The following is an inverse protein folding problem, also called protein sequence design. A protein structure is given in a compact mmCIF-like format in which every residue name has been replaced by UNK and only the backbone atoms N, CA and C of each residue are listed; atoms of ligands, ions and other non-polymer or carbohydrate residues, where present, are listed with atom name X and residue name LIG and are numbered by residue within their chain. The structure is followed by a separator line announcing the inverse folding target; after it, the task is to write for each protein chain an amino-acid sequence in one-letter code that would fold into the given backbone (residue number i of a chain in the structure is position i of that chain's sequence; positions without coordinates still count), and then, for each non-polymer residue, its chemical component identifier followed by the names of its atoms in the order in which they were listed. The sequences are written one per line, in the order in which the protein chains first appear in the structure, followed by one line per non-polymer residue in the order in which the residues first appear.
data_IF_455017053625
#
_entry.id   IF_455017053625
#
_cell.length_a   1.000
_cell.length_b   1.000
_cell.length_c   1.000
_cell.angle_alpha   90.00
_cell.angle_beta   90.00
_cell.angle_gamma   90.00
#
_symmetry.space_group_name_H-M   'P 1'
#
loop_
_entity.id
_entity.type
_entity.pdbx_description
1 polymer ?
#
# COMPACT_ATOMS: atom_id res chain seq x y z
N UNK A 1 4.51 0.55 5.58
CA UNK A 1 5.46 1.58 4.68
C UNK A 1 5.55 1.00 3.95
N UNK A 2 5.60 1.11 2.29
CA UNK A 2 5.91 0.55 1.12
C UNK A 2 7.52 0.85 0.56
N UNK A 3 8.24 -0.52 0.30
CA UNK A 3 9.39 -0.57 0.15
C UNK A 3 9.54 -0.11 -1.65
N UNK A 4 10.19 0.35 -2.65
CA UNK A 4 9.98 0.12 -4.09
C UNK A 4 11.94 -0.38 -4.23
N UNK A 5 11.58 -1.73 -4.62
CA UNK A 5 12.62 -2.29 -5.08
C UNK A 5 13.09 -1.93 -6.77
N UNK A 6 13.80 -1.46 -7.05
CA UNK A 6 14.22 -0.61 -8.24
C UNK A 6 14.89 -1.82 -9.12
N UNK A 7 14.93 -1.85 -10.28
CA UNK A 7 15.74 -2.83 -11.49
C UNK A 7 17.37 -3.01 -11.30
N UNK A 8 17.74 -4.11 -10.92
CA UNK A 8 19.10 -4.88 -10.99
C UNK A 8 18.97 -5.04 -12.70
N UNK A 9 19.66 -4.34 -13.20
CA UNK A 9 19.72 -4.30 -14.80
C UNK A 9 21.50 -4.81 -15.60
N UNK A 10 22.14 -4.83 -14.20
CA UNK A 10 23.83 -5.19 -14.51
C UNK A 10 23.51 -6.84 -13.81
N UNK A 11 24.18 -6.98 -14.86
CA UNK A 11 25.33 -8.42 -15.03
C UNK A 11 26.51 -8.81 -14.04
N UNK A 12 26.41 -8.95 -12.89
CA UNK A 12 28.01 -8.83 -12.19
C UNK A 12 28.48 -10.38 -12.20
N UNK A 13 30.14 -10.09 -12.40
CA UNK A 13 31.11 -11.45 -11.77
C UNK A 13 30.58 -11.83 -10.28
N UNK A 14 31.49 -12.94 -10.54
CA UNK A 14 31.23 -13.43 -9.10
C UNK A 14 32.85 -12.32 -8.64
N UNK A 15 32.47 -12.83 -6.88
CA UNK A 15 33.33 -11.53 -6.37
C UNK A 15 34.88 -12.12 -6.56
N UNK A 16 35.81 -11.30 -7.05
CA UNK A 16 37.61 -12.10 -6.93
C UNK A 16 37.67 -11.99 -4.93
N UNK A 17 39.22 -13.09 -5.32
CA UNK A 17 39.81 -12.93 -3.92
C UNK A 17 39.79 -11.95 -2.96
N UNK A 18 39.95 -10.65 -3.76
CA UNK A 18 39.39 -9.39 -2.70
C UNK A 18 37.92 -8.80 -2.56
N UNK A 19 37.18 -9.38 -2.93
CA UNK A 19 35.71 -9.40 -2.70
C UNK A 19 35.11 -8.53 -3.96
N UNK A 20 35.70 -8.23 -4.79
CA UNK A 20 35.39 -7.58 -5.90
C UNK A 20 34.36 -7.70 -6.83
N UNK A 21 33.45 -7.08 -7.50
CA UNK A 21 32.87 -7.71 -8.67
C UNK A 21 33.10 -6.85 -9.71
N UNK A 22 33.20 -7.56 -10.91
CA UNK A 22 32.65 -6.56 -12.70
C UNK A 22 32.04 -6.46 -13.24
N UNK A 23 31.10 -5.61 -13.66
CA UNK A 23 30.02 -5.75 -14.73
C UNK A 23 30.83 -6.49 -15.59
N UNK A 24 29.91 -8.05 -16.06
CA UNK A 24 30.33 -8.52 -17.49
C UNK A 24 29.23 -8.81 -18.65
N UNK A 25 28.12 -7.69 -18.27
CA UNK A 25 26.96 -7.57 -19.27
C UNK A 25 25.79 -6.78 -18.59
N UNK A 26 24.84 -6.91 -19.66
CA UNK A 26 23.63 -6.22 -18.34
C UNK A 26 22.40 -6.90 -19.43
N UNK A 27 21.30 -7.01 -18.53
CA UNK A 27 20.06 -7.14 -18.89
C UNK A 27 20.01 -7.39 -19.69
N UNK A 28 18.94 -8.21 -20.74
CA UNK A 28 18.27 -8.26 -22.21
C UNK A 28 17.50 -7.11 -21.94
N UNK A 29 17.31 -5.91 -23.10
CA UNK A 29 16.92 -4.93 -23.19
C UNK A 29 15.05 -4.99 -23.90
N UNK A 30 14.46 -5.57 -24.29
CA UNK A 30 13.56 -6.54 -24.31
C UNK A 30 12.75 -6.88 -23.18
N UNK A 31 13.17 -7.74 -22.57
CA UNK A 31 12.77 -8.29 -20.89
C UNK A 31 12.65 -7.45 -20.13
N UNK A 32 13.62 -6.23 -20.21
CA UNK A 32 13.54 -5.34 -19.04
C UNK A 32 12.68 -3.99 -19.55
N UNK A 33 12.28 -4.30 -20.67
CA UNK A 33 11.15 -3.48 -20.89
C UNK A 33 9.95 -3.73 -21.04
N UNK A 34 9.61 -5.31 -21.24
CA UNK A 34 8.25 -5.78 -20.41
C UNK A 34 8.10 -5.96 -19.32
N UNK A 35 9.18 -5.95 -18.34
CA UNK A 35 9.14 -5.82 -16.77
C UNK A 35 8.80 -4.79 -16.69
N UNK A 36 9.63 -3.32 -17.34
CA UNK A 36 9.08 -2.09 -16.96
C UNK A 36 7.61 -1.73 -16.74
N UNK A 37 7.41 -2.20 -18.36
CA UNK A 37 5.90 -2.11 -18.97
C UNK A 37 4.93 -2.62 -17.12
N UNK A 38 5.08 -4.15 -16.80
CA UNK A 38 4.22 -4.57 -16.25
C UNK A 38 4.41 -3.63 -15.17
N UNK A 39 5.47 -3.65 -14.27
CA UNK A 39 5.51 -2.81 -13.47
C UNK A 39 4.41 -1.68 -13.82
N UNK A 40 4.41 -0.68 -14.63
CA UNK A 40 3.57 0.43 -15.14
C UNK A 40 2.26 -0.08 -14.69
N UNK A 41 1.76 -1.32 -15.34
CA UNK A 41 0.33 -1.66 -15.63
C UNK A 41 0.06 -2.02 -14.18
N UNK A 42 0.95 -2.42 -13.25
CA UNK A 42 0.47 -3.30 -11.83
C UNK A 42 0.09 -1.64 -10.74
N UNK A 43 1.15 -0.43 -11.38
CA UNK A 43 1.10 0.60 -10.74
C UNK A 43 -0.31 1.42 -11.34
N UNK A 44 -0.54 1.28 -12.08
CA UNK A 44 -1.86 2.24 -12.49
C UNK A 44 -1.06 3.50 -13.34
N UNK A 45 0.15 3.57 -13.88
CA UNK A 45 0.67 4.39 -14.51
C UNK A 45 1.13 3.98 -15.79
N UNK A 46 0.66 2.73 -16.64
CA UNK A 46 0.66 2.34 -17.94
C UNK A 46 0.20 3.66 -19.01
N UNK A 47 0.84 4.44 -19.67
CA UNK A 47 0.19 5.22 -20.59
C UNK A 47 -0.90 4.89 -21.87
N UNK A 48 -2.07 5.68 -21.43
CA UNK A 48 -3.31 5.31 -21.78
C UNK A 48 -3.65 4.77 -23.20
N UNK A 49 -2.86 5.28 -24.06
CA UNK A 49 -2.82 4.98 -25.60
C UNK A 49 -1.75 3.97 -26.05
N UNK A 50 -0.72 4.37 -25.85
CA UNK A 50 0.45 3.12 -26.04
C UNK A 50 1.77 3.21 -25.08
N UNK A 51 2.57 2.22 -25.25
CA UNK A 51 4.27 2.13 -24.62
C UNK A 51 4.29 1.00 -25.37
N UNK A 52 5.31 1.41 -26.15
CA UNK A 52 6.20 0.23 -26.88
C UNK A 52 7.92 0.37 -26.82
N UNK A 53 8.40 -0.24 -27.16
CA UNK A 53 9.92 -0.62 -27.27
C UNK A 53 10.24 0.15 -28.53
N UNK A 54 11.17 0.80 -28.30
CA UNK A 54 11.80 1.04 -29.68
C UNK A 54 12.39 0.44 -30.71
N UNK A 55 12.67 0.30 -31.74
CA UNK A 55 12.79 -0.95 -32.85
C UNK A 55 14.13 -1.06 -32.83
N UNK A 56 14.60 -2.11 -33.28
CA UNK A 56 15.77 -2.63 -33.56
C UNK A 56 16.76 -1.81 -34.16
N UNK A 57 16.24 -0.88 -34.80
CA UNK A 57 16.69 0.39 -35.85
C UNK A 57 17.48 1.49 -34.70
N UNK A 58 17.14 1.53 -33.27
CA UNK A 58 17.50 1.98 -32.32
C UNK A 58 19.18 1.58 -32.01
N UNK A 59 19.22 0.65 -32.35
CA UNK A 59 20.87 0.25 -31.90
C UNK A 59 20.92 -0.27 -30.33
N UNK A 60 19.73 -0.54 -29.46
CA UNK A 60 18.62 -1.48 -28.70
C UNK A 60 18.69 -3.13 -29.07
N UNK A 61 19.52 -4.26 -29.45
CA UNK A 61 19.21 -5.61 -29.39
C UNK A 61 19.95 -6.32 -28.96
N UNK A 62 19.18 -7.52 -28.05
CA UNK A 62 20.31 -8.12 -27.22
C UNK A 62 19.79 -7.63 -25.67
N UNK A 63 21.03 -7.52 -25.63
CA UNK A 63 21.55 -6.89 -23.86
C UNK A 63 21.25 -5.23 -24.25
N UNK A 64 21.23 -5.09 -23.11
CA UNK A 64 21.33 -3.23 -22.87
C UNK A 64 22.36 -2.80 -22.76
N UNK A 65 22.53 -1.64 -24.19
CA UNK A 65 24.25 -1.13 -23.72
C UNK A 65 24.43 -0.70 -22.48
N UNK A 66 25.81 -0.63 -21.71
CA UNK A 66 26.23 -0.23 -20.33
C UNK A 66 25.73 1.22 -20.94
N UNK A 67 24.98 1.85 -20.25
CA UNK A 67 24.68 3.33 -19.90
C UNK A 67 24.74 3.79 -18.41
N UNK A 68 24.77 4.78 -18.21
CA UNK A 68 25.17 5.63 -17.41
C UNK A 68 23.96 6.32 -16.70
N UNK A 69 22.99 7.15 -17.84
CA UNK A 69 21.52 7.28 -17.36
C UNK A 69 20.74 6.90 -17.97
N UNK A 70 19.62 6.76 -17.49
CA UNK A 70 17.87 6.58 -18.73
C UNK A 70 17.30 8.35 -18.18
N UNK A 71 17.47 8.38 -19.29
CA UNK A 71 16.49 10.08 -19.58
C UNK A 71 15.06 9.84 -20.20
N UNK A 72 14.43 10.00 -19.05
CA UNK A 72 13.01 10.03 -19.32
C UNK A 72 12.08 11.47 -19.14
N UNK A 73 11.91 12.07 -20.59
CA UNK A 73 11.01 13.26 -20.53
C UNK A 73 9.73 13.05 -21.65
N UNK A 74 8.61 13.57 -20.73
CA UNK A 74 6.98 13.66 -21.06
C UNK A 74 7.83 15.43 -22.09
N UNK A 75 6.64 14.88 -23.48
CA UNK A 75 6.48 16.33 -24.61
C UNK A 75 5.53 16.02 -24.77
N UNK A 76 5.50 17.55 -25.83
CA UNK A 76 4.19 17.87 -26.42
C UNK A 76 4.93 17.77 -28.01
N UNK A 77 4.28 16.55 -28.64
CA UNK A 77 4.04 16.22 -29.99
C UNK A 77 2.83 16.99 -30.65
N UNK A 78 3.29 18.04 -30.74
CA UNK A 78 2.52 19.15 -31.37
C UNK A 78 1.32 18.85 -31.75
N UNK A 79 1.13 17.45 -33.18
CA UNK A 79 -0.30 17.56 -33.58
C UNK A 79 -0.56 16.04 -33.19
N UNK A 80 0.12 15.40 -32.21
CA UNK A 80 -0.29 14.24 -31.78
C UNK A 80 -0.20 14.46 -30.55
N UNK A 81 0.08 14.68 -29.97
CA UNK A 81 -0.48 14.56 -28.20
C UNK A 81 0.59 14.58 -27.13
N UNK A 82 0.32 14.17 -25.81
CA UNK A 82 1.27 14.06 -24.92
C UNK A 82 1.93 12.89 -25.39
N UNK A 83 3.74 12.69 -25.18
CA UNK A 83 4.28 11.63 -25.35
C UNK A 83 5.60 11.34 -23.84
N UNK A 84 5.95 10.66 -24.01
CA UNK A 84 6.83 10.30 -23.25
C UNK A 84 8.06 9.23 -24.49
N UNK A 85 9.50 9.99 -24.11
CA UNK A 85 10.34 9.37 -24.73
C UNK A 85 11.70 9.00 -23.53
N UNK A 86 11.72 7.43 -23.70
CA UNK A 86 12.71 7.30 -22.78
C UNK A 86 14.19 6.68 -23.72
N UNK A 87 15.28 7.69 -23.14
CA UNK A 87 16.43 7.59 -24.04
C UNK A 87 17.62 7.24 -23.16
N UNK A 88 18.67 6.16 -23.44
CA UNK A 88 19.96 5.79 -22.74
C UNK A 88 20.80 6.14 -23.39
N UNK A 89 21.63 7.08 -22.13
CA UNK A 89 22.76 7.78 -22.33
C UNK A 89 24.21 7.56 -21.70
N UNK A 90 25.16 6.92 -22.31
CA UNK A 90 26.10 6.53 -21.91
C UNK A 90 27.69 6.50 -22.64
N UNK A 91 28.76 5.80 -22.69
CA UNK A 91 29.68 6.22 -23.42
C UNK A 91 30.21 4.68 -24.07
N UNK A 92 30.24 4.10 -25.28
CA UNK A 92 30.81 3.29 -25.54
C UNK A 92 32.30 2.68 -25.16
N UNK A 93 32.90 1.85 -25.98
CA UNK A 93 33.86 1.19 -25.42
C UNK A 93 35.34 2.09 -26.13
N UNK A 94 35.53 3.38 -26.83
CA UNK A 94 35.97 3.72 -27.23
C UNK A 94 35.71 5.19 -26.51
N UNK A 95 34.58 5.33 -25.68
CA UNK A 95 34.59 6.32 -24.75
C UNK A 95 33.87 7.48 -25.49
N UNK A 96 33.42 7.40 -26.42
CA UNK A 96 32.49 8.29 -27.39
C UNK A 96 30.95 8.07 -26.66
N UNK A 97 30.41 9.13 -26.45
CA UNK A 97 28.97 9.75 -26.05
C UNK A 97 27.78 8.50 -26.65
N UNK A 98 26.98 7.97 -26.31
CA UNK A 98 25.91 7.81 -26.88
C UNK A 98 24.55 8.12 -26.78
N UNK A 99 23.82 7.74 -27.57
CA UNK A 99 22.41 8.40 -27.07
C UNK A 99 21.29 7.41 -27.83
N UNK A 100 20.71 6.70 -26.83
CA UNK A 100 19.67 5.98 -28.31
C UNK A 100 18.23 5.39 -27.11
N UNK A 101 17.04 5.94 -28.33
CA UNK A 101 16.18 5.49 -27.83
C UNK A 101 15.59 4.34 -27.66
N UNK A 102 14.77 3.94 -26.39
CA UNK A 102 15.09 3.01 -25.78
C UNK A 102 13.22 2.59 -25.45
N UNK A 103 12.35 3.75 -25.41
CA UNK A 103 10.90 3.33 -24.84
C UNK A 103 10.34 4.65 -25.71
N UNK A 104 9.20 4.39 -26.14
CA UNK A 104 8.36 5.68 -26.34
C UNK A 104 6.38 5.48 -26.09
N UNK A 105 6.18 6.06 -24.87
CA UNK A 105 4.71 6.11 -24.45
C UNK A 105 3.38 7.25 -24.72
N UNK A 106 2.34 7.27 -24.95
CA UNK A 106 1.62 8.35 -25.33
C UNK A 106 0.56 8.08 -24.60
N UNK A 107 -0.28 9.18 -23.98
CA UNK A 107 -1.46 9.34 -23.51
C UNK A 107 -2.56 9.62 -24.43
N UNK A 108 -3.62 9.19 -24.51
CA UNK A 108 -5.04 9.54 -25.01
C UNK A 108 -5.10 11.15 -24.67
N UNK A 109 -5.39 11.89 -23.93
CA UNK A 109 -5.36 12.94 -23.28
C UNK A 109 -4.73 14.14 -23.25
N UNK A 110 -4.67 15.30 -23.75
CA UNK A 110 -4.03 16.33 -23.43
C UNK A 110 -4.26 17.45 -22.52
N UNK A 111 -4.70 17.36 -21.58
CA UNK A 111 -4.90 18.34 -20.12
C UNK A 111 -3.26 18.29 -20.01
N UNK A 112 -3.92 19.22 -19.00
CA UNK A 112 -2.71 19.55 -17.80
C UNK A 112 -2.53 18.60 -16.93
N UNK A 113 -3.63 17.76 -16.89
CA UNK A 113 -3.88 16.72 -15.96
C UNK A 113 -2.98 15.34 -16.39
N UNK A 114 -3.30 15.54 -17.91
CA UNK A 114 -2.45 14.00 -18.60
C UNK A 114 -1.10 14.31 -18.61
N UNK A 115 -0.85 15.54 -18.95
CA UNK A 115 0.82 16.41 -18.68
C UNK A 115 1.50 15.95 -17.10
N UNK A 116 0.93 16.38 -16.44
CA UNK A 116 1.36 16.03 -14.62
C UNK A 116 1.78 14.38 -15.02
N UNK A 117 0.42 13.97 -15.08
CA UNK A 117 0.49 12.12 -14.74
C UNK A 117 1.33 11.91 -15.87
N UNK A 118 2.25 12.30 -16.94
CA UNK A 118 3.19 11.49 -18.08
C UNK A 118 4.37 11.73 -17.01
N UNK A 119 4.96 13.25 -16.64
CA UNK A 119 5.81 13.55 -15.16
C UNK A 119 5.90 12.48 -14.12
N UNK A 120 4.95 11.84 -13.87
CA UNK A 120 4.73 10.28 -12.61
C UNK A 120 5.02 9.68 -13.53
N UNK A 121 4.77 9.46 -14.45
CA UNK A 121 4.92 7.43 -15.17
C UNK A 121 6.49 7.88 -15.27
N UNK A 122 7.10 8.89 -15.87
CA UNK A 122 8.62 9.58 -16.45
C UNK A 122 9.51 9.11 -14.99
N UNK A 123 8.92 9.62 -13.91
CA UNK A 123 9.67 9.78 -12.78
C UNK A 123 9.67 8.39 -12.46
N UNK A 124 8.55 7.92 -12.09
CA UNK A 124 8.50 6.46 -12.13
C UNK A 124 9.58 5.26 -12.84
N UNK A 125 9.57 5.69 -14.62
CA UNK A 125 10.75 4.91 -15.13
C UNK A 125 12.04 5.17 -14.77
N UNK A 126 12.51 6.36 -14.79
CA UNK A 126 13.45 6.81 -13.77
C UNK A 126 14.45 6.13 -13.11
N UNK A 127 13.19 6.32 -11.93
CA UNK A 127 13.18 5.30 -10.76
C UNK A 127 13.92 3.90 -10.83
N UNK A 128 12.99 3.58 -11.99
CA UNK A 128 13.29 1.91 -12.22
C UNK A 128 14.42 1.59 -12.65
N UNK A 129 15.01 2.61 -14.00
CA UNK A 129 15.85 2.23 -14.77
C UNK A 129 17.62 2.84 -13.77
N UNK A 130 17.40 3.67 -13.27
CA UNK A 130 18.42 4.40 -12.86
C UNK A 130 19.11 4.41 -11.57
N UNK A 131 17.87 3.17 -10.69
CA UNK A 131 18.17 2.71 -9.46
C UNK A 131 18.89 1.64 -9.03
N UNK A 132 19.60 1.20 -10.28
CA UNK A 132 20.24 0.29 -9.69
C UNK A 132 20.37 -1.35 -8.85
N UNK A 133 19.22 -1.63 -8.56
CA UNK A 133 18.51 -2.90 -7.80
C UNK A 133 18.62 -2.29 -6.56
N UNK A 134 18.92 -0.94 -6.00
CA UNK A 134 18.34 -0.49 -4.67
C UNK A 134 16.90 -0.27 -4.03
N UNK A 135 16.79 -0.20 -3.03
CA UNK A 135 15.34 -0.05 -2.21
C UNK A 135 15.03 0.97 -1.81
N UNK A 136 13.90 1.53 -2.18
CA UNK A 136 13.82 3.27 -2.01
C UNK A 136 12.71 2.82 -0.91
N UNK A 137 12.09 3.85 0.37
CA UNK A 137 11.42 4.06 0.97
C UNK A 137 10.01 4.64 0.40
N UNK A 138 8.88 4.29 0.47
CA UNK A 138 8.07 5.36 0.39
C UNK A 138 7.12 5.77 1.14
N UNK A 139 7.02 6.89 1.73
CA UNK A 139 6.65 7.27 3.08
C UNK A 139 5.00 7.97 2.77
N UNK A 140 4.95 8.74 1.42
CA UNK A 140 3.62 9.08 1.36
C UNK A 140 2.78 8.21 0.42
N UNK A 141 1.50 8.56 0.46
CA UNK A 141 0.68 7.89 -0.44
C UNK A 141 -0.28 8.83 -0.79
N UNK A 142 -0.24 8.37 -2.31
CA UNK A 142 -0.56 9.67 -2.56
C UNK A 142 -2.39 9.28 -3.58
N UNK A 143 -3.08 10.29 -3.54
CA UNK A 143 -4.68 10.51 -3.81
C UNK A 143 -4.82 11.22 -4.85
N UNK A 144 -5.21 10.72 -5.86
CA UNK A 144 -5.61 11.84 -7.23
C UNK A 144 -7.17 11.92 -7.02
N UNK A 145 -7.88 12.83 -7.00
CA UNK A 145 -9.37 13.10 -7.11
C UNK A 145 -9.44 14.03 -8.28
N UNK A 146 -10.71 13.67 -8.96
CA UNK A 146 -11.37 14.72 -9.92
C UNK A 146 -11.79 15.94 -9.10
N UNK A 147 -12.10 16.99 -9.53
CA UNK A 147 -12.72 17.96 -8.93
C UNK A 147 -14.03 17.31 -8.68
N UNK A 148 -15.13 16.66 -8.99
CA UNK A 148 -15.83 16.12 -8.65
C UNK A 148 -15.71 14.89 -7.40
N UNK A 149 -14.72 14.28 -7.61
CA UNK A 149 -14.87 13.45 -6.45
C UNK A 149 -14.07 14.15 -5.16
N UNK A 150 -13.00 15.57 -5.62
CA UNK A 150 -12.79 16.32 -4.39
C UNK A 150 -14.40 17.07 -3.60
N UNK A 151 -15.14 17.64 -4.36
CA UNK A 151 -16.41 18.13 -4.30
C UNK A 151 -16.77 17.04 -3.48
N UNK A 152 -17.08 16.00 -3.77
CA UNK A 152 -17.90 14.83 -2.92
C UNK A 152 -17.51 14.74 -1.75
N UNK A 153 -16.13 14.42 -1.57
CA UNK A 153 -15.25 14.01 -0.63
C UNK A 153 -15.33 14.93 0.40
N UNK A 154 -15.47 16.23 -0.29
CA UNK A 154 -15.46 17.52 0.93
C UNK A 154 -17.23 17.88 1.14
N UNK A 155 -17.93 17.92 0.62
CA UNK A 155 -19.58 17.20 0.66
C UNK A 155 -19.54 16.31 1.52
N UNK A 156 -19.14 15.44 1.88
CA UNK A 156 -19.51 14.17 2.39
C UNK A 156 -18.55 14.48 4.24
N UNK A 157 -17.42 15.25 4.11
CA UNK A 157 -16.70 16.16 5.16
C UNK A 157 -17.62 17.13 5.84
N UNK A 158 -18.41 18.25 5.19
CA UNK A 158 -19.17 18.72 5.22
C UNK A 158 -20.44 18.28 5.94
N UNK A 159 -20.89 17.17 5.47
CA UNK A 159 -21.90 16.24 6.03
C UNK A 159 -22.14 15.82 7.13
N UNK A 160 -20.77 14.97 7.54
CA UNK A 160 -20.77 13.89 8.57
C UNK A 160 -20.22 14.99 9.80
N UNK A 161 -19.88 16.21 9.56
CA UNK A 161 -20.10 17.40 10.41
C UNK A 161 -20.84 18.12 10.89
N UNK A 162 -22.16 17.57 9.85
CA UNK A 162 -23.47 18.47 9.87
C UNK A 162 -24.85 17.81 9.41
N UNK A 163 -24.62 16.20 9.29
CA UNK A 163 -25.48 15.52 9.87
C UNK A 163 -26.96 15.41 8.96
N UNK A 164 -26.66 15.30 7.50
CA UNK A 164 -28.04 14.93 6.51
C UNK A 164 -27.35 14.39 5.39
N UNK A 165 -28.41 13.74 5.12
CA UNK A 165 -27.76 12.70 3.65
C UNK A 165 -28.99 12.42 2.45
N UNK A 166 -28.73 12.94 1.36
CA UNK A 166 -29.70 12.54 0.17
C UNK A 166 -29.04 10.75 -0.48
N UNK A 167 -29.66 10.01 -1.07
CA UNK A 167 -29.48 8.59 -1.54
C UNK A 167 -28.34 8.73 -2.59
N UNK A 168 -28.17 9.67 -3.83
CA UNK A 168 -27.15 9.44 -4.63
C UNK A 168 -25.95 10.00 -3.85
N UNK A 169 -25.77 11.03 -2.70
CA UNK A 169 -24.65 11.61 -2.29
C UNK A 169 -24.03 10.26 -1.61
N UNK A 170 -25.01 9.47 -0.96
CA UNK A 170 -24.48 7.96 -0.81
C UNK A 170 -23.74 7.36 -1.02
N UNK A 171 -24.21 7.17 -2.75
CA UNK A 171 -24.04 6.12 -3.56
C UNK A 171 -22.59 6.69 -4.13
N UNK A 172 -22.76 7.76 -4.17
CA UNK A 172 -21.05 8.49 -4.58
C UNK A 172 -19.70 8.45 -3.57
N UNK A 173 -20.56 8.40 -1.85
CA UNK A 173 -19.82 8.05 -0.88
C UNK A 173 -19.27 6.82 -1.03
N UNK A 174 -20.23 5.65 -0.75
CA UNK A 174 -19.52 4.88 -1.01
C UNK A 174 -18.69 3.82 -2.00
N UNK A 175 -18.60 5.23 -3.43
CA UNK A 175 -17.81 4.40 -4.62
C UNK A 175 -16.06 4.72 -3.77
N UNK A 176 -16.13 6.51 -3.30
CA UNK A 176 -14.93 7.10 -3.16
C UNK A 176 -14.61 6.55 -1.72
N UNK A 177 -15.08 5.79 -0.88
CA UNK A 177 -15.06 4.83 0.87
C UNK A 177 -14.35 3.46 0.22
N UNK A 178 -15.26 3.16 -1.18
CA UNK A 178 -14.11 1.94 -1.57
C UNK A 178 -13.41 1.89 -2.01
N UNK A 179 -12.82 3.11 -2.56
CA UNK A 179 -11.55 3.60 -3.02
C UNK A 179 -10.42 3.80 -1.89
N UNK A 180 -10.85 4.42 -0.98
CA UNK A 180 -9.87 4.66 0.45
C UNK A 180 -9.71 3.47 1.32
N UNK A 181 -10.49 2.56 1.64
CA UNK A 181 -10.76 1.48 2.52
C UNK A 181 -9.78 0.58 2.17
N UNK A 182 -9.63 0.40 0.55
CA UNK A 182 -8.47 -0.71 -0.18
C UNK A 182 -7.23 -0.12 1.06
N UNK A 183 -7.14 0.96 1.82
CA UNK A 183 -5.90 1.44 2.00
C UNK A 183 -5.89 2.02 3.58
N UNK A 184 -7.75 2.00 4.26
CA UNK A 184 -7.58 2.32 5.07
C UNK A 184 -7.66 1.43 6.28
N UNK A 185 -6.65 1.10 7.51
CA UNK A 185 -6.45 0.62 8.66
C UNK A 185 -7.62 0.92 9.79
N UNK A 186 -7.88 0.05 10.37
CA UNK A 186 -8.61 0.08 12.10
C UNK A 186 -8.01 -0.74 12.78
N UNK A 187 -7.84 -0.06 14.33
CA UNK A 187 -6.74 -0.81 15.60
C UNK A 187 -8.51 -1.96 15.40
N UNK A 188 -7.44 -3.68 15.60
CA UNK A 188 -8.59 -4.48 16.33
C UNK A 188 -8.04 -5.21 16.95
N UNK A 189 -8.56 -5.82 18.29
CA UNK A 189 -8.30 -6.41 19.69
C UNK A 189 -8.64 -8.18 19.14
N UNK A 190 -7.60 -9.13 19.28
CA UNK A 190 -8.21 -10.82 19.05
C UNK A 190 -7.50 -10.84 20.83
N UNK A 191 -8.07 -11.95 21.41
CA UNK A 191 -8.41 -12.70 22.53
C UNK A 191 -8.07 -14.13 21.95
N UNK A 192 -6.91 -14.79 22.14
CA UNK A 192 -6.73 -16.21 22.28
C UNK A 192 -6.53 -16.71 23.45
N UNK A 193 -7.71 -17.76 23.68
CA UNK A 193 -7.57 -18.92 24.60
C UNK A 193 -6.30 -19.69 24.39
N UNK A 194 -5.35 -20.23 25.05
CA UNK A 194 -4.41 -21.08 24.78
C UNK A 194 -5.07 -22.80 25.67
N UNK A 195 -5.60 -22.39 26.57
CA UNK A 195 -5.90 -23.25 28.08
C UNK A 195 -6.69 -22.85 28.99
N UNK A 196 -6.43 -23.35 29.84
CA UNK A 196 -7.21 -23.13 31.31
C UNK A 196 -6.79 -21.47 32.23
N UNK A 197 -7.14 -21.19 31.81
CA UNK A 197 -6.29 -19.50 32.46
C UNK A 197 -5.13 -18.89 31.65
N UNK A 198 -5.12 -19.27 30.85
CA UNK A 198 -4.19 -18.88 29.67
C UNK A 198 -4.78 -18.23 28.31
N UNK A 199 -4.02 -16.97 28.51
CA UNK A 199 -4.68 -15.73 27.26
C UNK A 199 -4.04 -15.38 26.51
N UNK A 200 -3.63 -14.55 25.40
CA UNK A 200 -3.09 -13.38 24.64
C UNK A 200 -4.05 -12.49 24.69
N UNK A 201 -3.67 -11.42 24.43
CA UNK A 201 -4.49 -10.10 23.82
C UNK A 201 -3.39 -9.93 22.58
N UNK A 202 -3.80 -9.74 21.35
CA UNK A 202 -3.07 -9.09 20.40
C UNK A 202 -4.06 -8.10 19.64
N UNK A 203 -3.46 -6.26 19.60
CA UNK A 203 -3.83 -5.61 19.41
C UNK A 203 -2.83 -4.93 17.86
N UNK A 204 -3.22 -4.92 16.66
CA UNK A 204 -2.78 -4.48 15.80
C UNK A 204 -3.61 -3.87 14.56
N UNK A 205 -3.46 -2.82 13.72
CA UNK A 205 -3.66 -2.18 12.61
C UNK A 205 -4.25 -3.00 11.65
N UNK A 206 -5.23 -3.68 11.26
CA UNK A 206 -6.13 -4.64 10.72
C UNK A 206 -6.64 -3.38 9.05
N UNK A 207 -6.81 -3.78 7.84
CA UNK A 207 -7.71 -3.13 6.91
C UNK A 207 -8.62 -3.67 7.07
N UNK A 208 -9.60 -1.90 7.13
CA UNK A 208 -10.81 -1.90 7.38
C UNK A 208 -11.74 -2.83 6.60
N UNK A 209 -11.45 -2.80 5.64
CA UNK A 209 -12.47 -3.89 4.77
C UNK A 209 -12.24 -5.53 5.22
N UNK A 210 -11.29 -5.78 5.90
CA UNK A 210 -11.09 -6.96 6.47
C UNK A 210 -11.95 -6.90 7.92
N UNK A 211 -11.67 -6.10 8.81
CA UNK A 211 -12.57 -5.96 9.71
C UNK A 211 -14.02 -5.98 9.60
N UNK A 212 -14.45 -5.10 8.70
CA UNK A 212 -15.96 -5.08 7.96
C UNK A 212 -16.48 -6.63 7.55
N UNK A 213 -15.57 -6.96 6.79
CA UNK A 213 -15.83 -8.31 6.57
C UNK A 213 -16.13 -9.64 7.58
N UNK A 214 -14.69 -9.48 8.82
CA UNK A 214 -15.81 -10.29 9.81
C UNK A 214 -16.90 -9.72 10.95
N UNK A 215 -17.39 -8.41 10.60
CA UNK A 215 -18.10 -7.59 11.52
C UNK A 215 -19.58 -8.12 10.79
N UNK A 216 -19.74 -7.92 9.35
CA UNK A 216 -20.72 -8.57 8.69
C UNK A 216 -21.20 -10.28 8.81
N UNK A 217 -20.09 -10.96 8.96
CA UNK A 217 -20.66 -12.89 8.96
C UNK A 217 -21.43 -13.15 9.89
N UNK A 218 -20.95 -12.89 10.94
CA UNK A 218 -21.77 -12.85 12.42
C UNK A 218 -21.45 -12.45 13.89
N UNK A 219 -21.61 -11.35 14.64
CA UNK A 219 -21.67 -11.24 15.84
C UNK A 219 -22.19 -12.94 16.73
N UNK A 220 -21.21 -13.45 17.32
CA UNK A 220 -21.42 -14.84 18.15
C UNK A 220 -22.33 -14.41 19.03
N UNK A 221 -21.43 -13.79 20.06
CA UNK A 221 -21.48 -13.34 21.81
C UNK A 221 -21.87 -12.48 22.01
N UNK A 222 -22.81 -11.38 22.86
CA UNK A 222 -22.54 -10.00 23.79
C UNK A 222 -22.57 -10.27 25.07
N UNK A 223 -22.10 -9.62 25.73
CA UNK A 223 -21.41 -9.79 27.41
C UNK A 223 -20.55 -8.84 28.07
N UNK A 224 -20.97 -9.01 29.45
CA UNK A 224 -19.51 -9.17 30.04
C UNK A 224 -18.00 -9.60 29.08
N UNK A 225 -16.99 -8.85 29.27
CA UNK A 225 -15.99 -9.95 28.96
C UNK A 225 -15.38 -10.94 29.54
N UNK A 226 -15.91 -10.82 31.28
CA UNK A 226 -15.78 -11.80 32.02
C UNK A 226 -16.43 -13.32 31.34
N UNK A 227 -17.65 -12.81 31.24
CA UNK A 227 -18.29 -14.14 30.81
C UNK A 227 -17.79 -14.72 29.59
N UNK A 228 -17.82 -13.71 28.09
CA UNK A 228 -17.11 -13.87 27.02
C UNK A 228 -15.91 -14.67 27.18
N UNK A 229 -15.00 -14.30 27.67
CA UNK A 229 -13.87 -14.97 27.86
C UNK A 229 -13.68 -16.50 28.16
N UNK A 230 -14.53 -16.71 29.86
CA UNK A 230 -14.84 -17.83 30.66
C UNK A 230 -15.96 -18.80 29.55
N UNK A 231 -16.38 -18.35 28.08
CA UNK A 231 -17.03 -19.21 27.73
C UNK A 231 -15.98 -19.94 25.99
N UNK A 232 -14.91 -19.23 26.25
CA UNK A 232 -13.69 -19.90 25.48
C UNK A 232 -13.73 -21.27 25.53
N UNK A 233 -13.47 -21.98 24.73
CA UNK A 233 -13.06 -24.14 24.85
C UNK A 233 -11.86 -23.92 24.02
N UNK A 234 -10.73 -24.33 24.10
CA UNK A 234 -9.79 -24.44 23.43
C UNK A 234 -9.52 -25.97 23.42
N UNK A 235 -10.70 -26.45 23.30
CA UNK A 235 -10.43 -28.12 22.81
C UNK A 235 -10.47 -28.01 21.51
N UNK A 236 -9.01 -28.37 21.27
CA UNK A 236 -8.42 -28.25 19.36
C UNK A 236 -7.18 -28.07 19.37
N UNK A 237 -6.92 -27.05 20.34
CA UNK A 237 -5.29 -26.28 20.54
C UNK A 237 -5.30 -24.46 20.73
N UNK A 238 -5.96 -23.94 20.15
CA UNK A 238 -6.41 -22.76 20.74
C UNK A 238 -7.55 -22.18 20.01
N UNK A 239 -8.21 -21.10 20.57
CA UNK A 239 -9.57 -20.39 20.10
C UNK A 239 -9.59 -18.88 20.07
N UNK A 240 -9.47 -18.20 18.55
CA UNK A 240 -9.31 -16.91 18.96
C UNK A 240 -10.85 -16.45 18.25
N UNK A 241 -10.72 -15.10 19.23
CA UNK A 241 -12.03 -14.09 18.75
C UNK A 241 -11.33 -13.16 18.71
N UNK A 242 -12.11 -12.05 17.77
CA UNK A 242 -12.05 -10.74 17.29
C UNK A 242 -13.29 -10.39 18.88
N UNK A 243 -12.87 -9.29 19.19
CA UNK A 243 -13.71 -8.82 20.19
C UNK A 243 -13.54 -7.07 20.02
N UNK A 244 -15.11 -6.13 19.72
CA UNK A 244 -15.19 -4.94 20.25
C UNK A 244 -15.97 -4.46 21.58
N UNK A 245 -15.99 -3.36 22.12
CA UNK A 245 -16.40 -2.79 22.60
C UNK A 245 -17.96 -2.36 22.41
N UNK A 246 -18.90 -2.64 22.77
CA UNK A 246 -20.25 -1.90 22.04
C UNK A 246 -20.80 -0.73 23.15
N UNK A 247 -21.42 -0.09 22.88
CA UNK A 247 -22.19 0.98 23.51
C UNK A 247 -23.26 0.59 24.68
N UNK A 248 -22.20 1.50 26.50
CA UNK A 248 -22.59 0.81 27.07
C UNK A 248 -22.05 -0.44 27.88
N UNK A 249 -20.57 -0.12 27.71
CA UNK A 249 -19.29 -1.48 28.11
C UNK A 249 -19.57 -2.67 28.24
N UNK A 250 -20.26 -2.93 27.41
CA UNK A 250 -20.26 -4.35 27.09
C UNK A 250 -19.52 -4.69 25.46
N UNK A 251 -18.97 -6.16 25.56
CA UNK A 251 -18.13 -6.85 25.02
C UNK A 251 -19.08 -7.26 23.45
N UNK A 252 -18.86 -7.76 22.66
CA UNK A 252 -18.95 -8.34 21.60
C UNK A 252 -17.84 -9.15 20.60
N UNK A 253 -18.48 -10.92 20.51
CA UNK A 253 -17.04 -11.42 20.37
C UNK A 253 -17.58 -12.18 18.60
N UNK A 254 -16.88 -11.95 17.64
CA UNK A 254 -16.71 -12.47 16.51
C UNK A 254 -16.20 -13.49 16.21
N UNK A 255 -16.44 -14.18 15.52
CA UNK A 255 -15.85 -15.33 15.02
C UNK A 255 -15.02 -15.08 13.77
N UNK A 256 -13.67 -15.28 13.64
CA UNK A 256 -12.69 -14.86 12.45
C UNK A 256 -12.85 -16.03 11.45
N UNK A 257 -13.34 -15.79 10.29
CA UNK A 257 -13.68 -16.43 9.34
C UNK A 257 -12.53 -17.41 8.56
N UNK A 258 -12.05 -18.77 8.35
CA UNK A 258 -10.36 -19.70 8.33
C UNK A 258 -10.33 -18.63 6.68
N UNK A 259 -11.11 -17.86 5.99
CA UNK A 259 -10.52 -17.61 4.67
C UNK A 259 -9.83 -16.24 4.85
N UNK A 260 -9.55 -15.59 6.48
CA UNK A 260 -9.29 -14.61 7.04
C UNK A 260 -7.98 -14.64 7.91
N UNK A 261 -7.83 -16.27 8.32
CA UNK A 261 -6.75 -16.52 8.92
C UNK A 261 -5.49 -15.92 8.73
N UNK A 262 -5.43 -15.26 7.53
CA UNK A 262 -3.84 -14.63 6.96
C UNK A 262 -3.35 -13.33 8.10
N UNK A 263 -4.30 -13.35 9.63
CA UNK A 263 -3.87 -12.78 9.98
C UNK A 263 -2.29 -12.34 10.76
N UNK A 264 -1.49 -13.66 10.81
CA UNK A 264 0.19 -14.04 11.29
C UNK A 264 0.69 -12.82 9.94
N UNK A 265 0.29 -12.57 8.76
CA UNK A 265 1.02 -11.41 7.96
C UNK A 265 1.17 -10.58 8.84
N UNK A 266 0.09 -10.04 9.86
CA UNK A 266 0.32 -8.85 10.70
C UNK A 266 0.92 -9.10 12.14
N UNK A 267 1.61 -10.04 12.32
CA UNK A 267 1.63 -10.85 13.56
C UNK A 267 3.12 -9.15 14.04
N UNK A 268 3.21 -9.30 13.08
CA UNK A 268 4.66 -8.41 13.77
C UNK A 268 4.14 -6.60 13.79
N UNK A 269 3.32 -6.39 13.16
CA UNK A 269 2.63 -4.78 13.24
C UNK A 269 2.07 -4.71 14.52
N UNK A 270 1.56 -5.61 15.48
CA UNK A 270 1.07 -5.55 17.05
C UNK A 270 1.66 -6.02 18.28
N UNK A 271 1.20 -4.95 18.92
CA UNK A 271 1.63 -5.49 20.44
C UNK A 271 1.18 -6.76 20.96
N UNK A 272 1.61 -8.08 21.46
CA UNK A 272 0.81 -8.99 21.76
C UNK A 272 1.21 -9.20 23.46
N UNK A 273 0.42 -9.59 24.57
CA UNK A 273 0.37 -9.55 26.05
C UNK A 273 -0.41 -10.84 26.13
N UNK A 274 0.69 -11.91 26.96
CA UNK A 274 0.13 -13.24 27.57
C UNK A 274 -0.29 -13.09 28.83
N UNK A 275 -1.07 -13.91 29.48
CA UNK A 275 -0.98 -13.96 30.73
C UNK A 275 -2.41 -14.36 31.42
N UNK A 276 -3.04 -14.40 32.33
CA UNK A 276 -3.90 -15.16 32.90
C UNK A 276 -5.10 -14.12 32.58
N UNK A 277 -6.46 -14.57 32.74
CA UNK A 277 -7.63 -14.16 32.13
C UNK A 277 -7.61 -12.78 33.09
N UNK A 278 -7.30 -12.43 34.37
CA UNK A 278 -7.78 -11.44 35.25
C UNK A 278 -6.48 -10.07 34.53
N UNK A 279 -5.12 -10.83 34.47
CA UNK A 279 -4.31 -9.85 33.82
C UNK A 279 -4.17 -9.32 32.35
N UNK A 280 -5.23 -10.00 31.89
CA UNK A 280 -5.16 -9.72 30.08
C UNK A 280 -6.51 -8.74 30.53
N UNK A 281 -7.89 -9.07 31.52
CA UNK A 281 -8.94 -8.17 31.35
C UNK A 281 -8.30 -6.94 32.02
N UNK A 282 -7.40 -7.17 32.74
CA UNK A 282 -6.79 -5.81 33.26
C UNK A 282 -6.31 -4.83 32.53
N UNK A 283 -5.49 -5.45 31.11
CA UNK A 283 -4.55 -4.58 30.54
C UNK A 283 -5.93 -4.19 29.28
N UNK A 284 -7.29 -5.06 29.04
CA UNK A 284 -8.01 -4.33 28.10
C UNK A 284 -8.50 -2.71 29.05
N UNK A 285 -9.11 -3.33 30.07
CA UNK A 285 -9.57 -2.27 30.64
C UNK A 285 -8.70 -0.76 31.04
N UNK A 286 -7.53 -1.25 30.88
CA UNK A 286 -6.55 -0.10 31.39
C UNK A 286 -6.43 0.67 29.60
N UNK A 287 -6.16 0.28 28.38
CA UNK A 287 -6.30 0.87 27.39
C UNK A 287 -7.80 1.48 26.63
N UNK A 288 -8.72 0.74 27.20
CA UNK A 288 -10.28 1.29 27.30
C UNK A 288 -10.75 2.35 28.28
N UNK A 289 -9.86 2.02 29.34
CA UNK A 289 -10.23 3.52 30.41
C UNK A 289 -10.64 5.01 29.73
N UNK A 290 -12.02 5.40 29.89
CA UNK A 290 -11.71 7.21 29.70
C UNK A 290 -10.52 7.43 30.03
N UNK A 291 -10.39 8.45 29.64
CA UNK A 291 -8.81 9.38 30.05
C UNK A 291 -9.66 10.58 31.17
N UNK A 292 -9.15 9.90 32.45
CA UNK A 292 -10.02 11.06 33.55
C UNK A 292 -9.96 12.40 33.17
N UNK A 293 -11.20 13.45 32.58
CA UNK A 293 -10.76 14.90 32.52
C UNK A 293 -10.22 14.98 33.58
N UNK A 294 -8.67 15.53 33.15
CA UNK A 294 -8.29 16.79 34.07
C UNK A 294 -9.52 18.06 34.21
N UNK A 295 -10.05 17.89 34.88
CA UNK A 295 -11.07 18.77 35.15
C UNK A 295 -11.12 19.88 35.98
N UNK A 296 -10.40 19.98 36.86
CA UNK A 296 -10.05 20.49 38.35
C UNK A 296 -9.81 22.03 37.89
N UNK A 297 -10.43 22.45 38.14
CA UNK A 297 -10.31 24.12 38.38
C UNK A 297 -10.24 24.97 37.33
N UNK A 298 -11.40 25.77 36.66
CA UNK A 298 -11.09 26.92 36.25
C UNK A 298 -12.80 27.61 35.89
N UNK A 299 -13.51 27.68 37.12
CA UNK A 299 -14.88 28.36 37.05
C UNK A 299 -14.84 29.20 38.02
N UNK A 300 -14.55 30.42 38.79
CA UNK A 300 -14.99 31.12 39.84
C UNK A 300 -16.13 31.90 39.17
N UNK A 301 -17.04 31.52 39.35
CA UNK A 301 -17.97 32.79 39.61
C UNK A 301 -19.65 31.91 39.54
#
# INVERSE_FOLDING_TARGET
MTKIKTFDLGLWSKPDEKGYTKLIGMANARESFEKLKTHLEINGLLPDEYFLFSDESSGVDGELPVFGEAICIPNFGVSEGIYLDIWLKGQNRSGAPFFVKYATGKTLGETADDYYRMFRIAAECSLMLNGSGSVYEKNNIEISLTQKEADAVAGVVDMELCGRHTPEYEALLSSALEKIDRIAFSQAHIITCHGKDDYSLWSAEIPKDMLHSILHEACERVGTLDELMGAMNPEGGYEMRLFIQTPGRQFAFYRIPERLSNLEDYANEGCSVRGTKDEIMAEIFTEWAPAQEDLEDDFEL
#
